data_IF_614146865369
#
_entry.id   IF_614146865369
#
_cell.length_a   1.000
_cell.length_b   1.000
_cell.length_c   1.000
_cell.angle_alpha   90.00
_cell.angle_beta   90.00
_cell.angle_gamma   90.00
#
_symmetry.space_group_name_H-M   'P 1'
#
loop_
_entity.id
_entity.type
_entity.pdbx_description
1 polymer ?
#
# COMPACT_ATOMS: atom_id res chain seq x y z
N UNK A 1 -35.92 8.63 36.97
CA UNK A 1 -34.77 9.26 36.22
C UNK A 1 -33.80 8.53 36.50
N UNK A 2 -33.62 8.04 37.81
CA UNK A 2 -32.16 7.02 38.26
C UNK A 2 -31.87 5.89 37.20
N UNK A 3 -32.54 4.83 36.85
CA UNK A 3 -32.61 3.63 36.44
C UNK A 3 -32.49 4.29 34.60
N UNK A 4 -33.03 5.41 34.14
CA UNK A 4 -32.92 6.00 32.59
C UNK A 4 -31.38 6.58 32.49
N UNK A 5 -30.35 7.40 34.09
CA UNK A 5 -29.67 7.37 33.65
C UNK A 5 -28.39 6.44 33.83
N UNK A 6 -28.52 4.87 34.80
CA UNK A 6 -27.95 4.00 34.29
C UNK A 6 -27.71 3.53 32.82
N UNK A 7 -29.05 3.06 32.17
CA UNK A 7 -29.11 2.82 31.06
C UNK A 7 -28.63 3.37 29.96
N UNK A 8 -28.64 4.56 29.80
CA UNK A 8 -27.82 5.39 29.07
C UNK A 8 -26.28 5.69 29.67
N UNK A 9 -25.96 5.27 30.70
CA UNK A 9 -24.71 5.07 30.99
C UNK A 9 -23.99 3.58 30.66
N UNK A 10 -24.91 2.63 30.78
CA UNK A 10 -24.20 1.24 30.32
C UNK A 10 -24.39 1.06 28.82
N UNK A 11 -25.00 1.95 27.59
CA UNK A 11 -25.85 1.66 26.49
C UNK A 11 -24.04 2.52 25.81
N UNK A 12 -23.66 3.44 26.46
CA UNK A 12 -22.50 4.37 26.12
C UNK A 12 -21.43 3.79 26.23
N UNK A 13 -20.95 3.15 27.33
CA UNK A 13 -19.94 2.33 27.77
C UNK A 13 -20.03 1.33 27.02
N UNK A 14 -20.93 0.43 26.61
CA UNK A 14 -20.94 -0.88 26.20
C UNK A 14 -20.53 -0.10 23.97
N UNK A 15 -21.08 0.69 23.65
CA UNK A 15 -20.72 1.47 22.43
C UNK A 15 -19.59 1.76 22.14
N UNK A 16 -18.69 2.22 23.57
CA UNK A 16 -17.65 2.81 23.24
C UNK A 16 -16.05 1.40 23.67
N UNK A 17 -17.19 0.33 23.88
CA UNK A 17 -16.30 -0.68 24.33
C UNK A 17 -16.13 -1.59 22.66
N UNK A 18 -17.40 -1.19 22.15
CA UNK A 18 -17.64 -2.02 20.97
C UNK A 18 -16.75 -1.35 19.96
N UNK A 19 -16.53 0.15 19.60
CA UNK A 19 -15.28 1.07 18.50
C UNK A 19 -14.46 1.06 18.80
N UNK A 20 -13.72 0.23 20.06
CA UNK A 20 -12.66 -0.29 20.25
C UNK A 20 -12.08 -1.68 19.84
N UNK A 21 -12.82 -2.18 18.64
CA UNK A 21 -12.52 -3.41 17.90
C UNK A 21 -11.53 -3.17 17.35
N UNK A 22 -10.18 -3.57 17.33
CA UNK A 22 -9.16 -3.26 16.47
C UNK A 22 -9.58 -4.22 14.97
N UNK A 23 -9.31 -2.86 14.28
CA UNK A 23 -9.74 -3.28 12.75
C UNK A 23 -8.39 -4.07 12.44
N UNK A 24 -8.14 -5.34 12.19
CA UNK A 24 -7.50 -6.19 11.79
C UNK A 24 -6.97 -5.97 10.59
N UNK A 25 -5.37 -5.50 10.84
CA UNK A 25 -4.36 -5.15 9.99
C UNK A 25 -4.46 -5.91 8.51
N UNK A 26 -4.75 -6.06 7.42
CA UNK A 26 -4.41 -6.83 6.78
C UNK A 26 -2.85 -6.82 6.32
N UNK A 27 -2.71 -8.22 6.07
CA UNK A 27 -1.30 -8.84 6.18
C UNK A 27 -0.71 -8.73 4.46
N UNK A 28 0.01 -7.97 4.06
CA UNK A 28 0.30 -8.34 2.71
C UNK A 28 2.03 -8.72 2.23
N UNK A 29 2.39 -9.58 3.46
CA UNK A 29 4.23 -9.56 2.90
C UNK A 29 4.03 -10.53 1.61
N UNK A 30 3.51 -11.57 1.74
CA UNK A 30 3.68 -12.76 0.69
C UNK A 30 3.04 -12.37 -0.58
N UNK A 31 2.34 -11.24 -0.80
CA UNK A 31 1.77 -10.28 -1.87
C UNK A 31 2.89 -9.62 -2.42
N UNK A 32 3.61 -8.79 -1.25
CA UNK A 32 4.47 -7.98 -1.56
C UNK A 32 6.02 -8.55 -1.94
N UNK A 33 6.35 -9.76 -1.40
CA UNK A 33 7.29 -10.44 -1.63
C UNK A 33 7.39 -11.21 -3.19
N UNK A 34 5.97 -11.93 -3.64
CA UNK A 34 5.70 -12.21 -5.17
C UNK A 34 5.72 -11.08 -5.78
N UNK A 35 5.78 -10.13 -5.37
CA UNK A 35 5.83 -8.61 -6.68
C UNK A 35 7.64 -8.80 -7.02
N UNK A 36 8.24 -8.98 -5.79
CA UNK A 36 9.89 -8.65 -5.34
C UNK A 36 10.57 -9.98 -6.38
N UNK A 37 9.47 -11.45 -6.61
CA UNK A 37 9.92 -12.10 -7.16
C UNK A 37 9.92 -11.75 -8.57
N UNK A 38 8.55 -11.60 -8.63
CA UNK A 38 8.45 -11.12 -10.46
C UNK A 38 9.67 -9.93 -10.62
N UNK A 39 10.09 -9.02 -9.91
CA UNK A 39 11.10 -8.33 -10.46
C UNK A 39 10.03 -7.07 -10.69
N UNK A 40 8.84 -6.66 -10.29
CA UNK A 40 7.86 -5.49 -10.44
C UNK A 40 8.08 -4.36 -9.87
N UNK A 41 8.94 -3.35 -10.23
CA UNK A 41 9.36 -2.41 -9.29
C UNK A 41 8.79 -1.27 -9.26
N UNK A 42 8.75 -0.55 -8.38
CA UNK A 42 8.06 0.74 -8.48
C UNK A 42 9.12 1.75 -8.12
N UNK A 43 9.18 2.79 -9.03
CA UNK A 43 9.94 4.09 -9.64
C UNK A 43 9.18 5.04 -8.59
N UNK A 44 9.74 5.74 -7.83
CA UNK A 44 9.02 6.80 -7.25
C UNK A 44 10.12 7.84 -6.82
N UNK A 45 9.24 8.98 -6.05
CA UNK A 45 9.64 9.90 -4.88
C UNK A 45 8.84 9.81 -3.76
N UNK A 46 9.87 10.34 -2.50
CA UNK A 46 9.19 9.62 -1.03
C UNK A 46 8.02 11.43 -1.08
N UNK A 47 8.44 12.51 -1.49
CA UNK A 47 7.07 13.44 -1.70
C UNK A 47 6.24 13.30 -2.43
N UNK A 48 6.07 12.67 -3.58
CA UNK A 48 5.16 12.44 -4.28
C UNK A 48 3.56 11.45 -3.84
N UNK A 49 2.62 12.34 -3.49
CA UNK A 49 1.31 12.02 -2.91
C UNK A 49 0.90 10.78 -3.84
N UNK A 50 0.84 10.64 -4.65
CA UNK A 50 0.44 9.00 -5.49
C UNK A 50 1.33 7.84 -5.17
N UNK A 51 2.90 8.01 -4.92
CA UNK A 51 3.50 7.18 -4.32
C UNK A 51 3.16 7.11 -2.75
N UNK A 52 2.97 7.94 -2.02
CA UNK A 52 2.30 7.84 -0.48
C UNK A 52 1.11 6.92 -0.31
N UNK A 53 0.08 7.26 -1.44
CA UNK A 53 -1.04 6.79 -1.53
C UNK A 53 -0.32 5.09 -2.01
N UNK A 54 -0.15 4.88 -2.76
CA UNK A 54 0.28 3.52 -3.39
C UNK A 54 1.07 2.98 -2.16
N UNK A 55 1.86 3.50 -1.69
CA UNK A 55 2.45 2.68 -0.23
C UNK A 55 1.68 2.27 0.96
N UNK A 56 0.50 3.31 1.05
CA UNK A 56 0.04 2.98 1.91
C UNK A 56 -1.36 1.93 2.07
N UNK A 57 -1.39 1.72 0.80
CA UNK A 57 -2.15 0.21 0.56
C UNK A 57 -1.39 -1.25 1.19
N UNK A 58 -0.34 -0.68 0.83
CA UNK A 58 0.61 -2.16 1.55
C UNK A 58 0.89 -1.91 3.26
N UNK A 59 0.69 -0.70 3.70
CA UNK A 59 0.71 -0.53 4.60
C UNK A 59 2.78 -0.49 5.40
N UNK A 60 2.58 -1.81 6.58
CA UNK A 60 4.17 -2.05 6.67
C UNK A 60 4.96 -3.35 5.59
N UNK A 61 3.84 -4.08 4.88
CA UNK A 61 4.45 -4.98 3.79
C UNK A 61 4.86 -4.28 2.74
N UNK A 62 4.72 -2.64 2.31
CA UNK A 62 5.63 -2.08 1.31
C UNK A 62 6.91 -2.46 1.52
N UNK A 63 7.85 -3.02 2.68
CA UNK A 63 9.30 -2.90 3.26
C UNK A 63 9.84 -4.12 1.82
N UNK A 64 8.65 -5.18 1.89
CA UNK A 64 9.59 -6.05 0.40
C UNK A 64 9.15 -5.58 -0.82
N UNK A 65 8.29 -5.03 -1.33
CA UNK A 65 8.31 -4.34 -2.57
C UNK A 65 9.64 -3.68 -2.99
N UNK A 66 10.08 -4.37 -4.28
CA UNK A 66 11.21 -3.64 -4.78
C UNK A 66 10.86 -2.02 -5.29
N UNK A 67 11.79 -1.10 -4.52
CA UNK A 67 10.96 0.34 -4.97
C UNK A 67 12.39 1.34 -4.65
N UNK A 68 12.58 2.02 -6.08
CA UNK A 68 13.54 2.96 -6.42
C UNK A 68 13.38 4.12 -5.84
N UNK A 69 14.06 5.19 -5.09
CA UNK A 69 14.00 6.24 -4.91
C UNK A 69 14.79 7.25 -5.79
N UNK A 70 13.51 7.96 -7.18
CA UNK A 70 14.11 8.69 -8.05
C UNK A 70 14.93 10.24 -7.15
N UNK A 71 14.79 10.45 -6.11
CA UNK A 71 15.65 11.79 -5.94
C UNK A 71 16.74 11.76 -5.28
N UNK A 72 17.17 10.05 -4.89
CA UNK A 72 18.21 9.75 -4.45
C UNK A 72 19.39 8.97 -5.35
N UNK A 73 18.30 8.01 -6.54
CA UNK A 73 19.03 7.32 -7.75
C UNK A 73 18.45 7.97 -8.86
N UNK A 74 19.01 8.85 -8.94
CA UNK A 74 18.52 10.08 -10.19
C UNK A 74 18.98 9.56 -11.68
N UNK A 75 19.99 9.13 -11.94
CA UNK A 75 20.80 8.27 -12.82
C UNK A 75 20.01 7.09 -13.35
N UNK A 76 19.60 6.62 -12.06
CA UNK A 76 19.37 5.40 -12.74
C UNK A 76 17.50 5.11 -13.09
N UNK A 77 16.95 6.38 -12.74
CA UNK A 77 15.46 7.04 -13.55
C UNK A 77 15.52 7.18 -14.36
N UNK A 78 16.55 7.91 -14.99
CA UNK A 78 16.88 8.67 -16.39
C UNK A 78 16.91 7.93 -16.93
N UNK A 79 17.71 7.05 -16.93
CA UNK A 79 18.56 5.62 -17.71
C UNK A 79 16.86 4.53 -18.03
N UNK A 80 16.16 4.82 -17.03
CA UNK A 80 15.22 3.82 -16.75
C UNK A 80 13.77 4.81 -17.86
N UNK A 81 14.19 5.61 -18.47
CA UNK A 81 12.85 6.74 -18.35
C UNK A 81 11.70 6.85 -18.08
N UNK A 82 12.28 6.80 -16.68
CA UNK A 82 10.91 7.64 -15.92
C UNK A 82 10.19 9.11 -16.35
N UNK A 83 8.88 9.23 -16.91
CA UNK A 83 8.31 10.67 -16.67
C UNK A 83 7.32 11.20 -16.29
N UNK A 84 7.03 9.96 -14.91
CA UNK A 84 6.33 10.78 -13.88
C UNK A 84 6.16 9.11 -12.83
N UNK A 85 5.58 9.75 -11.42
CA UNK A 85 5.37 8.87 -10.30
C UNK A 85 4.13 8.62 -9.93
N UNK A 86 3.79 7.51 -9.46
CA UNK A 86 4.68 6.28 -9.47
C UNK A 86 4.61 5.68 -11.07
N UNK A 87 5.74 5.05 -11.44
CA UNK A 87 6.00 4.12 -12.68
C UNK A 87 6.18 2.78 -12.00
N UNK A 88 5.38 1.69 -12.56
CA UNK A 88 5.78 0.27 -12.47
C UNK A 88 6.81 -0.17 -13.42
N UNK A 89 7.75 -1.01 -13.34
CA UNK A 89 8.14 -1.61 -14.28
C UNK A 89 8.45 -3.08 -14.22
N UNK A 90 8.16 -3.80 -14.70
CA UNK A 90 8.16 -5.68 -14.63
C UNK A 90 9.35 -5.82 -15.37
N UNK A 91 9.90 -7.56 -15.15
CA UNK A 91 10.52 -7.89 -15.78
C UNK A 91 11.06 -8.08 -16.93
N UNK A 92 10.33 -7.80 -17.89
CA UNK A 92 10.34 -7.34 -19.33
C UNK A 92 10.45 -6.20 -20.07
N UNK A 93 10.27 -5.09 -18.90
CA UNK A 93 10.37 -3.61 -19.08
C UNK A 93 9.71 -3.08 -19.32
N UNK A 94 8.37 -3.44 -19.24
CA UNK A 94 7.13 -3.41 -19.82
C UNK A 94 6.82 -1.76 -18.24
N UNK A 95 6.12 -0.78 -19.01
CA UNK A 95 5.95 0.22 -17.85
C UNK A 95 4.23 0.19 -17.89
N UNK A 96 4.22 0.60 -16.23
CA UNK A 96 3.17 0.97 -15.83
C UNK A 96 2.68 2.26 -15.34
N UNK A 97 2.21 4.02 -15.64
CA UNK A 97 2.14 5.38 -15.18
C UNK A 97 1.28 5.02 -13.95
N UNK A 98 1.49 5.93 -13.01
CA UNK A 98 0.52 5.85 -11.83
C UNK A 98 0.23 4.86 -10.89
N UNK A 99 -0.85 5.54 -10.00
CA UNK A 99 -1.05 4.56 -8.76
C UNK A 99 -1.90 3.02 -9.93
N UNK A 100 -1.35 1.86 -9.29
CA UNK A 100 -2.06 0.69 -9.68
C UNK A 100 -2.72 0.04 -8.61
N UNK A 101 -2.51 0.15 -7.28
CA UNK A 101 -3.44 -0.12 -6.19
C UNK A 101 -3.09 -2.21 -6.26
N UNK A 102 -3.41 -2.57 -5.14
CA UNK A 102 -3.32 -4.03 -4.89
C UNK A 102 -3.86 -5.06 -6.03
N UNK A 103 -5.22 -4.78 -6.67
CA UNK A 103 -5.56 -5.51 -7.42
C UNK A 103 -5.48 -5.32 -9.13
N UNK A 104 -4.78 -3.74 -9.02
CA UNK A 104 -4.01 -3.50 -10.63
C UNK A 104 -3.13 -4.60 -10.55
N UNK A 105 -1.99 -4.20 -9.75
CA UNK A 105 -0.51 -5.03 -9.36
C UNK A 105 -1.00 -6.40 -9.31
N UNK A 106 -2.25 -7.20 -8.48
CA UNK A 106 -1.89 -8.38 -8.83
C UNK A 106 -2.68 -8.73 -10.12
N UNK A 107 -3.51 -8.19 -11.23
CA UNK A 107 -3.49 -8.36 -12.42
C UNK A 107 -1.90 -8.50 -13.38
N UNK A 108 -1.31 -7.40 -13.26
CA UNK A 108 -0.10 -7.27 -13.46
C UNK A 108 0.88 -8.64 -13.18
N UNK A 109 1.19 -8.72 -11.84
CA UNK A 109 1.85 -10.05 -12.35
C UNK A 109 1.53 -11.25 -11.84
N UNK A 110 0.22 -11.58 -11.63
CA UNK A 110 0.05 -12.56 -11.65
C UNK A 110 -0.31 -13.20 -9.64
N UNK A 111 0.49 -11.90 -9.00
CA UNK A 111 0.60 -12.65 -7.62
C UNK A 111 -0.91 -12.69 -6.65
N UNK A 112 -0.96 -13.84 -5.92
CA UNK A 112 -2.41 -13.46 -5.16
C UNK A 112 -2.52 -12.33 -4.28
N UNK A 113 -3.92 -11.77 -3.90
CA UNK A 113 -3.77 -11.33 -2.68
C UNK A 113 -4.26 -11.93 -1.63
N UNK A 114 -4.30 -11.22 -0.48
CA UNK A 114 -4.56 -12.37 1.10
C UNK A 114 -6.67 -12.00 1.29
#
# INVERSE_FOLDING_TARGET
MKYLIIAIALISTFYFLISRQPKSVKNYDGFAQCLAEKKLTMYGAYWCPHCQNEKKLFGSSFQYVPYVECTQETKKCLDAGIEGYPTWIDASGQKYSGEQGLLGLSKISGCSLP
#
